data_IF_123685129422
#
_entry.id   IF_123685129422
#
_cell.length_a   1.000
_cell.length_b   1.000
_cell.length_c   1.000
_cell.angle_alpha   90.00
_cell.angle_beta   90.00
_cell.angle_gamma   90.00
#
_symmetry.space_group_name_H-M   'P 1'
#
loop_
_entity.id
_entity.type
_entity.pdbx_description
1 polymer ?
#
# COMPACT_ATOMS: atom_id res chain seq x y z
N UNK A 1 0.36 19.26 -16.02
CA UNK A 1 -0.09 19.61 -14.69
C UNK A 1 1.19 20.09 -13.81
N UNK A 2 1.28 20.65 -12.84
CA UNK A 2 2.12 21.08 -11.59
C UNK A 2 1.16 19.83 -10.77
N UNK A 3 1.83 18.74 -10.23
CA UNK A 3 1.14 17.87 -9.41
C UNK A 3 2.25 17.65 -8.32
N UNK A 4 1.45 18.27 -7.00
CA UNK A 4 1.73 18.08 -5.64
C UNK A 4 2.05 16.85 -5.08
N UNK A 5 3.34 15.86 -5.24
CA UNK A 5 3.58 15.09 -4.80
C UNK A 5 3.61 14.64 -3.38
N UNK A 6 2.53 14.25 -2.30
CA UNK A 6 3.36 14.42 -1.12
C UNK A 6 3.50 12.95 -0.39
N UNK A 7 5.19 12.70 0.22
CA UNK A 7 5.68 11.65 0.67
C UNK A 7 6.57 10.81 -1.07
N UNK A 8 7.31 11.82 -1.48
CA UNK A 8 7.47 11.62 -3.03
C UNK A 8 9.20 11.12 -2.75
N UNK A 9 9.57 11.02 -1.78
CA UNK A 9 10.96 10.81 -1.61
C UNK A 9 10.88 9.36 -0.92
N UNK A 10 9.48 8.92 -0.64
CA UNK A 10 9.75 7.34 -0.58
C UNK A 10 9.70 6.59 -0.84
N UNK A 11 9.47 4.93 -0.76
CA UNK A 11 9.73 4.19 -2.00
C UNK A 11 8.73 4.14 -2.94
N UNK A 12 7.36 4.15 -2.76
CA UNK A 12 6.33 4.47 -3.97
C UNK A 12 6.13 5.64 -4.32
N UNK A 13 6.32 6.50 -3.66
CA UNK A 13 6.08 8.27 -4.39
C UNK A 13 7.85 8.38 -5.32
N UNK A 14 8.85 8.01 -5.19
CA UNK A 14 9.95 7.99 -5.96
C UNK A 14 9.59 7.66 -7.40
N UNK A 15 8.64 6.24 -7.38
CA UNK A 15 8.83 5.29 -8.84
C UNK A 15 7.27 6.40 -9.24
N UNK A 16 6.58 6.68 -8.41
CA UNK A 16 5.48 7.79 -9.36
C UNK A 16 5.97 9.18 -9.61
N UNK A 17 6.84 9.78 -8.93
CA UNK A 17 7.50 11.03 -9.25
C UNK A 17 8.24 11.21 -10.48
N UNK A 18 8.73 10.04 -10.52
CA UNK A 18 9.55 9.47 -11.81
C UNK A 18 8.36 9.23 -13.00
N UNK A 19 7.50 8.76 -13.00
CA UNK A 19 6.69 8.37 -13.67
C UNK A 19 5.56 9.28 -14.32
N UNK A 20 5.32 10.51 -13.59
CA UNK A 20 4.41 11.72 -13.49
C UNK A 20 5.30 12.21 -14.43
N UNK A 21 6.68 12.87 -14.28
CA UNK A 21 7.32 13.53 -14.82
C UNK A 21 7.86 13.15 -16.33
N UNK A 22 8.12 11.71 -16.56
CA UNK A 22 8.01 10.77 -17.81
C UNK A 22 6.91 11.16 -18.27
N UNK A 23 5.65 11.44 -18.06
CA UNK A 23 4.42 11.39 -18.38
C UNK A 23 4.18 12.99 -18.99
N UNK A 24 5.27 13.95 -18.93
CA UNK A 24 5.44 15.36 -18.93
C UNK A 24 4.65 16.73 -18.09
N UNK A 25 4.43 15.80 -17.06
CA UNK A 25 3.99 16.59 -15.86
C UNK A 25 5.44 17.36 -15.32
N UNK A 26 4.57 18.49 -14.89
CA UNK A 26 5.80 19.33 -13.19
C UNK A 26 5.33 18.70 -12.12
N UNK A 27 6.43 18.43 -11.47
CA UNK A 27 5.97 17.42 -10.24
C UNK A 27 6.54 18.72 -8.96
N UNK A 28 5.86 18.94 -7.82
CA UNK A 28 6.54 19.40 -6.83
C UNK A 28 6.53 18.26 -5.78
N UNK A 29 7.51 18.11 -4.94
CA UNK A 29 7.52 16.87 -3.43
C UNK A 29 7.28 17.56 -2.28
N UNK A 30 6.55 17.06 -1.59
CA UNK A 30 6.86 17.85 -0.35
C UNK A 30 7.24 16.28 0.79
N UNK A 31 7.94 16.08 1.39
CA UNK A 31 8.50 15.15 2.21
C UNK A 31 9.11 15.96 3.12
N UNK A 32 9.14 14.98 4.63
CA UNK A 32 9.60 15.57 5.66
C UNK A 32 10.97 14.48 6.20
N UNK A 33 11.38 13.98 5.12
CA UNK A 33 12.55 13.09 4.86
C UNK A 33 12.89 12.42 6.49
N UNK A 34 11.73 12.00 7.33
CA UNK A 34 11.68 11.17 8.97
C UNK A 34 13.20 10.29 8.60
N UNK A 35 13.80 10.12 10.00
CA UNK A 35 14.73 9.87 10.09
C UNK A 35 14.20 8.19 9.72
N UNK A 36 13.01 7.55 10.63
CA UNK A 36 13.11 6.43 10.65
C UNK A 36 12.22 5.97 9.37
N UNK A 37 12.30 6.70 8.04
CA UNK A 37 11.93 6.10 6.87
C UNK A 37 13.21 6.50 6.09
N UNK A 38 13.72 7.06 6.39
CA UNK A 38 15.45 7.71 5.35
C UNK A 38 16.35 7.57 6.36
N UNK A 39 17.02 6.54 5.63
CA UNK A 39 18.85 6.64 6.14
C UNK A 39 19.57 7.86 5.34
N UNK A 40 19.49 7.44 4.99
CA UNK A 40 20.49 8.38 3.73
C UNK A 40 19.15 9.69 2.99
N UNK A 41 20.27 10.73 2.57
CA UNK A 41 18.97 11.93 1.79
C UNK A 41 18.84 11.02 0.73
N UNK A 42 17.36 11.37 0.50
CA UNK A 42 16.63 10.74 -0.93
C UNK A 42 17.10 11.70 -1.81
N UNK A 43 17.55 10.86 -2.90
CA UNK A 43 17.57 11.73 -4.47
C UNK A 43 16.57 11.60 -5.32
N UNK A 44 16.03 13.18 -5.87
CA UNK A 44 15.23 13.34 -6.67
C UNK A 44 15.22 13.30 -8.10
N UNK A 45 14.48 12.94 -8.91
CA UNK A 45 14.88 12.96 -10.63
C UNK A 45 15.11 14.51 -10.97
N UNK A 46 15.95 15.07 -11.32
CA UNK A 46 16.45 16.25 -11.84
C UNK A 46 14.93 17.07 -12.62
N UNK A 47 14.88 18.27 -12.04
CA UNK A 47 13.60 18.83 -12.55
C UNK A 47 12.03 18.81 -11.60
N UNK A 48 12.19 18.09 -10.62
CA UNK A 48 11.29 17.91 -9.48
C UNK A 48 11.67 18.76 -8.40
N UNK A 49 10.54 19.76 -8.35
CA UNK A 49 10.58 20.64 -7.29
C UNK A 49 10.85 20.08 -5.92
N UNK A 50 11.48 20.49 -5.00
CA UNK A 50 11.59 20.20 -4.02
C UNK A 50 11.21 21.27 -2.67
N UNK A 51 10.29 20.09 -1.66
CA UNK A 51 9.82 21.09 -0.04
C UNK A 51 10.37 19.69 0.76
N UNK A 52 11.06 20.30 1.59
CA UNK A 52 11.54 19.32 2.69
C UNK A 52 10.75 19.89 3.98
N UNK A 53 9.47 19.66 3.82
CA UNK A 53 8.57 19.79 5.05
C UNK A 53 7.52 18.43 5.59
N UNK A 54 7.18 18.50 6.53
CA UNK A 54 6.37 17.66 7.47
C UNK A 54 4.95 18.17 6.76
N UNK A 55 3.95 17.55 6.18
CA UNK A 55 2.97 17.27 5.93
C UNK A 55 1.57 17.91 7.06
N UNK A 56 2.00 18.01 7.79
CA UNK A 56 1.30 18.47 8.83
C UNK A 56 1.93 19.82 9.35
N UNK A 57 2.80 20.36 8.67
CA UNK A 57 2.84 21.72 8.84
C UNK A 57 1.69 22.72 7.99
N UNK A 58 1.14 23.48 8.36
CA UNK A 58 0.09 23.97 7.32
C UNK A 58 0.37 25.13 6.73
N UNK A 59 1.63 25.88 7.10
CA UNK A 59 1.81 26.84 6.30
C UNK A 59 2.81 26.11 5.28
N UNK A 60 3.52 24.89 5.90
CA UNK A 60 4.35 24.84 4.49
C UNK A 60 3.46 23.61 2.99
N UNK A 61 2.45 23.44 3.72
CA UNK A 61 1.28 22.47 3.06
C UNK A 61 0.37 23.73 2.06
N UNK A 62 0.80 24.72 2.65
CA UNK A 62 -0.11 26.19 1.74
C UNK A 62 0.68 26.54 0.77
N UNK A 63 1.96 26.97 1.28
CA UNK A 63 3.06 26.85 0.39
C UNK A 63 3.28 26.15 -0.83
N UNK A 64 3.03 25.03 -0.64
CA UNK A 64 3.68 23.53 -1.46
C UNK A 64 2.16 23.49 -2.54
N UNK A 65 1.08 23.88 -2.12
CA UNK A 65 -0.30 23.89 -2.87
C UNK A 65 -0.27 25.24 -4.28
N UNK A 66 0.78 25.84 -3.79
CA UNK A 66 0.51 27.42 -4.99
C UNK A 66 0.74 26.85 -6.05
N UNK A 67 -0.07 27.31 -7.08
CA UNK A 67 -0.08 26.82 -8.57
C UNK A 67 -0.33 25.27 -8.98
N UNK A 68 -0.58 24.40 -8.10
CA UNK A 68 -0.97 22.66 -8.08
C UNK A 68 -2.16 22.63 -8.78
N UNK A 69 -2.74 21.95 -9.45
CA UNK A 69 -3.35 21.64 -10.22
C UNK A 69 -3.90 20.12 -9.45
N UNK A 70 -3.53 19.42 -8.87
CA UNK A 70 -3.69 17.94 -8.69
C UNK A 70 -2.92 17.36 -7.72
N UNK A 71 -2.92 16.88 -6.10
CA UNK A 71 -2.42 16.35 -5.29
C UNK A 71 -2.59 15.04 -5.47
N UNK A 72 -1.06 13.81 -5.53
CA UNK A 72 -1.00 12.60 -5.27
C UNK A 72 -0.65 12.72 -3.41
N UNK A 73 -1.28 11.88 -3.14
CA UNK A 73 -0.95 11.94 -1.65
C UNK A 73 -0.44 10.44 -1.16
N UNK A 74 0.92 10.01 -0.99
CA UNK A 74 1.56 9.02 -0.60
C UNK A 74 2.27 9.23 0.79
N UNK A 75 2.39 10.14 1.25
CA UNK A 75 2.53 10.39 2.90
C UNK A 75 1.87 9.87 4.05
N UNK A 76 2.29 9.13 4.15
CA UNK A 76 1.85 8.17 5.85
C UNK A 76 3.02 7.08 6.56
N UNK A 77 3.01 7.33 7.91
CA UNK A 77 3.30 5.65 8.47
C UNK A 77 2.63 4.71 8.14
N UNK A 78 3.61 3.90 7.70
CA UNK A 78 3.19 2.35 7.43
C UNK A 78 3.81 1.00 8.04
N UNK A 79 3.47 0.04 7.97
CA UNK A 79 3.29 -1.09 8.64
C UNK A 79 2.92 -1.51 9.86
N UNK A 80 3.27 -2.53 10.56
CA UNK A 80 2.15 -2.57 11.26
C UNK A 80 2.26 -1.97 13.07
N UNK A 81 3.76 -1.91 12.94
CA UNK A 81 4.36 -0.79 14.68
C UNK A 81 5.12 -2.08 15.07
N UNK A 82 5.81 -1.20 16.50
CA UNK A 82 6.08 -2.38 17.13
C UNK A 82 4.78 -2.54 18.60
N UNK A 83 4.40 -2.24 18.67
CA UNK A 83 3.16 -2.14 19.78
C UNK A 83 2.70 -0.68 19.84
N UNK A 84 1.14 -0.95 20.51
CA UNK A 84 0.24 0.37 20.54
C UNK A 84 0.25 1.72 21.50
N UNK A 85 1.82 1.65 21.65
CA UNK A 85 2.01 2.85 21.53
C UNK A 85 2.71 3.99 20.90
N UNK A 86 2.78 2.98 19.48
CA UNK A 86 3.11 3.85 17.99
C UNK A 86 1.60 4.49 17.54
N UNK A 87 0.34 4.69 18.35
CA UNK A 87 -0.73 4.78 18.11
C UNK A 87 -0.62 6.26 17.68
N UNK A 88 -0.42 6.94 18.43
CA UNK A 88 -0.76 8.72 18.16
C UNK A 88 0.24 8.84 17.51
N UNK A 89 1.36 8.10 16.46
CA UNK A 89 2.28 8.70 15.80
C UNK A 89 1.41 8.10 14.19
N UNK A 90 1.12 7.06 14.30
CA UNK A 90 0.36 6.99 13.29
C UNK A 90 -0.71 8.15 13.02
N UNK A 91 -1.92 8.15 14.05
CA UNK A 91 -2.91 9.28 13.99
C UNK A 91 -2.08 10.66 13.63
N UNK A 92 -1.26 10.43 14.39
CA UNK A 92 -0.62 12.48 14.02
C UNK A 92 -0.16 12.32 12.20
N UNK A 93 0.73 11.35 11.86
CA UNK A 93 1.05 11.63 10.28
C UNK A 93 0.01 10.87 9.53
N UNK A 94 -0.42 10.23 9.52
CA UNK A 94 -2.14 9.34 8.91
C UNK A 94 -2.97 10.90 8.99
N UNK A 95 -3.80 10.50 9.86
CA UNK A 95 -4.74 11.31 10.06
C UNK A 95 -4.62 13.15 9.94
N UNK A 96 -4.22 13.60 11.18
CA UNK A 96 -3.83 14.88 10.83
C UNK A 96 -3.11 15.16 9.85
N UNK A 97 -2.32 14.74 9.52
CA UNK A 97 -1.28 14.84 8.19
C UNK A 97 -2.27 14.84 6.56
N UNK A 98 -3.42 14.04 6.89
CA UNK A 98 -4.30 14.11 5.52
C UNK A 98 -5.38 14.86 5.83
N UNK A 99 -5.86 15.66 6.88
CA UNK A 99 -6.99 16.79 7.25
C UNK A 99 -6.06 18.16 7.05
N UNK A 100 -4.81 18.22 7.40
CA UNK A 100 -3.97 19.39 7.23
C UNK A 100 -4.43 20.25 5.35
N UNK A 101 -3.60 18.68 5.16
CA UNK A 101 -3.82 18.74 3.49
C UNK A 101 -4.52 18.73 3.15
N UNK A 102 -5.58 18.23 3.43
CA UNK A 102 -7.33 18.47 2.67
C UNK A 102 -7.87 20.10 2.55
N UNK A 103 -7.45 20.55 4.69
CA UNK A 103 -7.74 21.30 4.82
C UNK A 103 -7.07 23.08 3.77
N UNK A 104 -6.21 22.47 3.25
CA UNK A 104 -4.96 23.46 2.61
C UNK A 104 -5.40 23.11 1.31
N UNK A 105 -5.65 22.50 0.92
CA UNK A 105 -6.58 22.10 -0.53
C UNK A 105 -7.33 22.81 -1.00
N UNK A 106 -8.27 22.75 -0.13
CA UNK A 106 -9.87 23.68 0.53
C UNK A 106 -9.55 24.93 -0.06
N UNK A 107 -8.85 25.37 0.94
CA UNK A 107 -8.08 27.08 0.73
C UNK A 107 -7.57 27.45 -0.49
N UNK A 108 -6.78 26.74 -1.22
CA UNK A 108 -6.10 26.61 -2.24
C UNK A 108 -6.77 26.31 -3.85
N UNK A 109 -8.07 25.87 -3.43
CA UNK A 109 -9.23 25.65 -4.98
C UNK A 109 -8.82 24.29 -5.58
N UNK A 110 -7.65 23.70 -4.66
CA UNK A 110 -7.28 22.60 -5.43
C UNK A 110 -8.41 21.19 -5.44
N UNK A 111 -9.01 20.96 -6.20
CA UNK A 111 -10.17 19.89 -6.21
C UNK A 111 -9.57 18.30 -6.68
N UNK A 112 -8.46 17.88 -7.30
CA UNK A 112 -7.95 17.08 -7.72
C UNK A 112 -7.17 16.40 -6.55
N UNK A 113 -7.60 14.83 -6.34
CA UNK A 113 -6.33 13.97 -5.10
C UNK A 113 -6.41 12.45 -5.57
N UNK A 114 -5.72 12.35 -6.05
CA UNK A 114 -5.12 10.76 -5.78
C UNK A 114 -4.63 10.27 -4.69
N UNK A 115 -4.97 9.49 -3.81
CA UNK A 115 -5.02 9.16 -2.37
C UNK A 115 -4.48 7.49 -2.37
N UNK A 116 -3.25 7.29 -1.61
CA UNK A 116 -2.71 6.61 -1.11
C UNK A 116 -3.02 5.19 -0.54
N UNK A 117 -4.72 4.50 -0.76
CA UNK A 117 -5.18 3.42 0.10
C UNK A 117 -4.21 2.35 0.15
N UNK A 118 -5.40 1.10 1.13
CA UNK A 118 -4.67 0.18 1.19
C UNK A 118 -5.20 -0.85 1.32
N UNK A 119 -4.86 -2.53 0.91
CA UNK A 119 -5.43 -3.80 1.22
C UNK A 119 -5.68 -3.73 3.15
N UNK A 120 -5.42 -3.01 3.76
CA UNK A 120 -5.60 -3.65 5.34
C UNK A 120 -6.60 -2.94 5.88
N UNK A 121 -7.71 -2.19 4.87
CA UNK A 121 -8.91 -1.65 4.92
C UNK A 121 -9.61 -2.47 5.22
N UNK A 122 -9.80 -3.95 4.25
CA UNK A 122 -10.84 -4.95 4.36
C UNK A 122 -10.33 -5.90 5.43
N UNK A 123 -9.41 -6.06 6.21
CA UNK A 123 -8.85 -6.98 6.87
C UNK A 123 -9.15 -8.31 6.49
N UNK A 124 -9.23 -9.13 7.18
CA UNK A 124 -9.21 -10.62 6.43
C UNK A 124 -10.26 -10.56 4.89
N UNK A 125 -9.23 -11.19 3.85
CA UNK A 125 -10.18 -11.42 2.58
C UNK A 125 -11.39 -11.69 2.21
N UNK A 126 -11.93 -11.98 1.67
CA UNK A 126 -13.18 -12.76 1.02
C UNK A 126 -13.09 -14.01 1.12
N UNK A 127 -14.01 -14.55 1.83
CA UNK A 127 -14.35 -15.82 2.22
C UNK A 127 -15.47 -16.68 1.93
N UNK A 128 -15.88 -17.54 1.01
CA UNK A 128 -16.98 -18.57 0.96
C UNK A 128 -16.76 -19.84 1.72
N UNK A 129 -18.10 -20.36 2.40
CA UNK A 129 -18.63 -21.54 2.79
C UNK A 129 -19.28 -22.39 1.88
N UNK A 130 -18.84 -24.01 1.60
CA UNK A 130 -19.64 -24.34 0.91
C UNK A 130 -21.18 -24.22 1.24
N UNK A 131 -21.96 -24.25 2.73
CA UNK A 131 -22.82 -24.19 2.86
C UNK A 131 -23.51 -23.12 3.15
N UNK A 132 -22.57 -22.26 3.79
CA UNK A 132 -23.39 -20.88 3.89
C UNK A 132 -23.02 -19.43 2.80
N UNK A 133 -22.52 -20.08 2.04
CA UNK A 133 -22.18 -18.67 0.64
C UNK A 133 -20.93 -18.43 1.24
N UNK A 134 -20.85 -16.51 1.37
CA UNK A 134 -20.07 -15.43 1.47
C UNK A 134 -20.00 -15.63 3.16
N UNK A 135 -18.88 -15.72 3.97
CA UNK A 135 -18.93 -15.00 5.43
C UNK A 135 -17.45 -14.68 5.06
N UNK A 136 -17.75 -13.93 6.49
CA UNK A 136 -16.60 -13.26 7.48
C UNK A 136 -16.03 -14.16 8.54
N UNK A 137 -14.48 -14.70 8.99
CA UNK A 137 -14.20 -15.12 9.76
C UNK A 137 -13.72 -14.53 10.85
N UNK A 138 -13.93 -14.20 12.08
CA UNK A 138 -13.51 -13.40 12.85
C UNK A 138 -12.06 -13.36 13.37
N UNK A 139 -11.22 -12.55 13.98
CA UNK A 139 -10.19 -13.16 14.61
C UNK A 139 -9.48 -14.62 14.88
N UNK A 140 -8.30 -14.69 13.82
CA UNK A 140 -7.66 -16.00 14.26
C UNK A 140 -7.84 -16.70 15.83
N UNK A 141 -7.84 -17.65 16.50
CA UNK A 141 -7.95 -18.25 17.36
C UNK A 141 -6.05 -18.67 17.84
N UNK A 142 -5.74 -18.22 19.17
CA UNK A 142 -4.58 -18.26 19.54
C UNK A 142 -4.11 -20.39 19.51
N UNK A 143 -4.91 -20.79 20.23
CA UNK A 143 -4.94 -22.23 20.12
C UNK A 143 -5.34 -22.53 18.59
N UNK A 144 -5.74 -22.45 17.93
CA UNK A 144 -5.87 -23.21 16.27
C UNK A 144 -4.44 -22.80 16.11
N UNK A 145 -3.39 -21.35 16.05
CA UNK A 145 -2.67 -20.97 15.59
C UNK A 145 -1.41 -21.75 16.12
N UNK A 146 -1.34 -22.26 17.50
CA UNK A 146 -0.08 -22.83 18.50
C UNK A 146 -1.14 -24.67 18.03
N UNK A 147 -1.70 -24.78 17.51
CA UNK A 147 -1.93 -26.23 16.92
C UNK A 147 -1.73 -26.51 15.67
N UNK A 148 -0.77 -25.02 14.73
CA UNK A 148 -0.82 -25.03 13.13
C UNK A 148 -1.78 -25.12 12.39
N UNK A 149 -3.29 -24.84 12.99
CA UNK A 149 -4.35 -24.82 12.12
C UNK A 149 -4.88 -23.13 11.57
N UNK A 150 -4.03 -22.94 10.81
CA UNK A 150 -4.12 -21.43 10.42
C UNK A 150 -4.53 -20.84 9.37
N UNK A 151 -5.72 -21.80 8.69
CA UNK A 151 -7.30 -21.74 7.86
C UNK A 151 -8.24 -21.42 8.90
N UNK A 152 -9.05 -20.14 8.50
CA UNK A 152 -9.81 -19.92 9.74
C UNK A 152 -11.41 -20.62 9.26
N UNK A 153 -11.90 -20.91 9.94
CA UNK A 153 -13.16 -22.10 9.75
C UNK A 153 -13.90 -21.47 9.65
N UNK A 154 -15.41 -21.57 8.91
CA UNK A 154 -16.85 -21.02 8.96
C UNK A 154 -17.25 -20.75 10.16
N UNK A 155 -17.64 -19.07 10.70
CA UNK A 155 -17.98 -18.87 11.96
C UNK A 155 -19.31 -19.46 12.21
N UNK A 156 -20.12 -20.48 11.15
CA UNK A 156 -21.66 -20.84 11.39
C UNK A 156 -21.11 -22.62 11.33
N UNK A 157 -20.52 -23.35 10.69
CA UNK A 157 -20.51 -24.71 11.30
C UNK A 157 -19.20 -25.05 11.08
N UNK A 158 -18.09 -24.18 11.13
CA UNK A 158 -16.93 -25.03 11.35
C UNK A 158 -15.94 -25.53 10.75
N UNK A 159 -16.92 -25.23 9.26
CA UNK A 159 -15.65 -26.26 7.69
C UNK A 159 -14.84 -25.06 7.54
N UNK A 160 -13.57 -26.02 6.77
CA UNK A 160 -12.99 -25.13 5.74
C UNK A 160 -13.93 -23.72 4.95
N UNK A 161 -12.75 -22.84 4.59
CA UNK A 161 -13.36 -21.87 3.43
C UNK A 161 -12.18 -21.75 2.65
N UNK A 162 -12.95 -21.25 1.50
CA UNK A 162 -12.13 -21.10 0.25
C UNK A 162 -12.05 -19.68 0.28
N UNK A 163 -10.77 -19.09 0.06
CA UNK A 163 -10.21 -17.90 -0.02
C UNK A 163 -11.21 -17.41 -1.56
N UNK A 164 -11.27 -16.20 -1.78
CA UNK A 164 -11.35 -15.56 -3.08
C UNK A 164 -10.86 -14.21 -3.12
N UNK A 165 -10.72 -13.74 -4.44
CA UNK A 165 -10.62 -12.24 -4.36
C UNK A 165 -11.37 -10.70 -3.84
N UNK A 166 -11.07 -10.41 -3.47
CA UNK A 166 -11.54 -8.67 -2.76
C UNK A 166 -11.87 -7.67 -3.75
N UNK A 167 -13.01 -7.78 -4.13
CA UNK A 167 -13.27 -6.09 -4.51
C UNK A 167 -13.27 -5.13 -4.14
N UNK A 168 -13.50 -3.75 -4.25
CA UNK A 168 -13.97 -2.81 -3.81
C UNK A 168 -14.90 -2.50 -2.99
N UNK A 169 -16.14 -3.30 -3.10
CA UNK A 169 -17.28 -3.01 -2.34
C UNK A 169 -17.61 -3.92 -1.57
N UNK A 170 -16.15 -4.39 -0.65
CA UNK A 170 -16.25 -5.58 0.24
C UNK A 170 -16.56 -4.99 1.26
N UNK A 171 -16.73 -5.45 2.27
CA UNK A 171 -17.10 -4.45 3.76
C UNK A 171 -15.30 -4.56 4.43
N UNK A 172 -15.14 -3.42 4.85
CA UNK A 172 -14.17 -2.96 5.55
C UNK A 172 -14.39 -3.33 7.11
N UNK A 173 -12.76 -3.46 7.70
CA UNK A 173 -12.67 -4.13 8.95
C UNK A 173 -11.28 -4.29 9.22
N UNK A 174 -10.60 -2.84 9.63
CA UNK A 174 -9.19 -2.95 9.55
C UNK A 174 -8.66 -3.29 10.71
N UNK A 175 -7.96 -4.41 10.87
CA UNK A 175 -7.81 -5.22 11.88
C UNK A 175 -6.63 -4.03 13.09
N UNK A 176 -5.99 -3.45 12.52
CA UNK A 176 -4.50 -2.59 13.29
C UNK A 176 -4.92 -0.98 13.16
N UNK A 177 -4.29 -0.27 14.09
CA UNK A 177 -3.80 0.98 14.19
C UNK A 177 -3.40 1.82 12.55
N UNK A 178 -2.72 0.74 11.81
CA UNK A 178 -2.10 1.06 10.41
C UNK A 178 -3.62 1.00 10.06
N UNK A 179 -3.97 -0.07 9.69
CA UNK A 179 -5.22 -0.10 8.98
C UNK A 179 -6.69 0.66 8.74
N UNK A 180 -6.69 0.94 10.45
CA UNK A 180 -7.16 1.95 10.98
C UNK A 180 -7.52 3.57 10.41
N UNK A 181 -5.95 3.98 10.26
CA UNK A 181 -5.65 5.17 9.84
C UNK A 181 -5.64 5.37 8.57
N UNK A 182 -5.48 4.48 7.51
CA UNK A 182 -5.78 4.33 6.24
C UNK A 182 -7.68 4.33 5.60
N UNK A 183 -8.36 3.49 6.87
CA UNK A 183 -9.55 3.88 6.34
C UNK A 183 -10.01 5.18 6.95
N UNK A 184 -9.66 6.26 7.85
CA UNK A 184 -9.48 7.11 8.21
C UNK A 184 -9.64 8.65 7.50
N UNK A 185 -8.21 8.10 6.79
CA UNK A 185 -8.03 8.91 5.42
C UNK A 185 -8.85 9.00 4.24
N UNK A 186 -9.11 8.14 3.76
CA UNK A 186 -10.20 7.75 2.67
C UNK A 186 -11.75 8.27 3.77
N UNK A 187 -12.31 8.21 4.52
CA UNK A 187 -13.58 9.18 5.26
C UNK A 187 -13.05 10.49 5.26
N UNK A 188 -11.79 11.28 5.72
CA UNK A 188 -12.13 12.25 5.40
C UNK A 188 -11.76 12.80 3.98
N UNK A 189 -11.11 12.28 3.19
CA UNK A 189 -11.18 12.44 1.71
C UNK A 189 -12.64 12.64 1.29
N UNK A 190 -13.30 11.34 1.46
CA UNK A 190 -14.63 11.43 0.96
C UNK A 190 -15.73 12.92 1.78
N UNK A 191 -15.44 13.18 2.65
CA UNK A 191 -15.92 13.87 3.81
C UNK A 191 -15.48 15.82 2.93
N UNK A 192 -14.01 15.39 2.64
CA UNK A 192 -13.52 17.20 2.04
C UNK A 192 -14.31 16.79 0.39
N UNK A 193 -14.68 15.49 -0.44
CA UNK A 193 -14.62 15.80 -1.51
C UNK A 193 -16.27 16.37 -1.76
N UNK A 194 -17.45 15.72 -0.87
CA UNK A 194 -18.54 16.43 -0.43
C UNK A 194 -18.78 17.62 -0.01
N UNK A 195 -17.72 18.20 0.59
CA UNK A 195 -18.18 19.43 1.28
C UNK A 195 -17.51 20.81 0.04
N UNK A 196 -16.29 20.13 -0.85
CA UNK A 196 -15.64 21.41 -1.88
C UNK A 196 -16.21 21.03 -2.75
N UNK A 197 -16.77 19.59 -3.48
CA UNK A 197 -17.05 19.26 -4.82
C UNK A 197 -15.73 18.80 -5.09
N UNK A 198 -14.65 18.64 -4.80
CA UNK A 198 -13.50 17.86 -4.78
C UNK A 198 -14.19 16.37 -5.59
N UNK A 199 -12.27 15.88 -6.19
CA UNK A 199 -12.88 14.48 -7.00
C UNK A 199 -11.79 13.26 -6.36
N UNK A 200 -11.86 12.30 -5.41
CA UNK A 200 -10.56 11.61 -5.01
C UNK A 200 -10.92 10.22 -5.95
N UNK A 201 -9.51 10.12 -6.16
CA UNK A 201 -9.36 8.61 -6.58
C UNK A 201 -8.46 8.07 -5.74
N UNK A 202 -9.21 7.01 -5.06
CA UNK A 202 -8.11 5.92 -3.99
C UNK A 202 -7.62 4.85 -4.59
N UNK A 203 -6.15 4.66 -4.03
CA UNK A 203 -6.08 3.59 -4.74
C UNK A 203 -5.36 2.43 -3.49
N UNK A 204 -6.66 1.38 -3.01
CA UNK A 204 -5.99 0.54 -2.22
C UNK A 204 -4.69 -0.38 -2.87
N UNK A 205 -3.63 -0.17 -2.48
CA UNK A 205 -2.40 -1.25 -2.60
C UNK A 205 -2.27 -2.36 -2.06
N UNK A 206 -2.13 -3.33 -2.77
CA UNK A 206 -1.61 -4.44 -2.34
C UNK A 206 -0.06 -4.72 -2.02
N UNK A 207 0.05 -5.80 -1.85
CA UNK A 207 1.73 -5.75 -1.72
C UNK A 207 2.67 -5.63 -2.35
N UNK A 208 3.15 -4.28 -2.48
CA UNK A 208 4.06 -3.72 -3.33
C UNK A 208 5.46 -4.09 -2.91
N UNK A 209 6.22 -4.26 -4.33
CA UNK A 209 7.59 -4.76 -4.08
C UNK A 209 8.29 -3.76 -5.60
N UNK A 210 9.86 -3.85 -5.35
CA UNK A 210 10.25 -3.91 -6.38
C UNK A 210 11.76 -3.02 -5.95
N UNK A 211 12.53 -2.48 -6.65
CA UNK A 211 13.81 -1.88 -6.55
C UNK A 211 13.31 -0.45 -5.54
N UNK A 212 14.45 0.01 -4.84
CA UNK A 212 14.34 0.73 -3.58
C UNK A 212 13.46 0.99 -2.41
N UNK A 213 12.92 -0.38 -2.44
CA UNK A 213 11.97 -1.30 -1.09
C UNK A 213 13.23 -0.84 -0.22
N UNK A 214 12.54 -0.33 1.25
CA UNK A 214 13.15 0.13 2.39
C UNK A 214 14.00 -1.12 3.11
N UNK A 215 15.62 -1.33 3.51
CA UNK A 215 16.07 -2.33 4.19
C UNK A 215 15.33 -2.79 5.06
N UNK A 216 15.26 -4.03 5.90
CA UNK A 216 15.12 -4.27 7.70
C UNK A 216 14.82 -3.23 8.18
N UNK A 217 13.83 -2.75 7.80
CA UNK A 217 13.28 -1.87 8.84
C UNK A 217 11.72 -2.39 9.35
N UNK A 218 10.85 -2.23 10.66
CA UNK A 218 9.90 -2.89 11.01
C UNK A 218 8.62 -2.61 10.25
N UNK A 219 8.87 -1.61 9.31
CA UNK A 219 7.80 -0.88 8.60
C UNK A 219 7.94 -1.55 6.74
N UNK A 220 8.77 -2.78 6.74
CA UNK A 220 8.82 -2.97 5.79
C UNK A 220 8.20 -4.28 5.53
N UNK A 221 7.89 -4.36 4.00
CA UNK A 221 6.71 -5.43 3.91
C UNK A 221 7.26 -6.98 3.58
N UNK A 222 7.08 -7.62 3.47
CA UNK A 222 7.43 -9.26 3.73
C UNK A 222 8.84 -9.38 2.72
N UNK A 223 8.38 -8.93 0.98
CA UNK A 223 9.45 -8.65 0.41
C UNK A 223 10.38 -8.51 0.10
N UNK A 224 10.90 -7.35 1.08
CA UNK A 224 11.87 -6.60 1.87
C UNK A 224 12.85 -7.49 2.80
N UNK A 225 12.38 -7.75 3.77
CA UNK A 225 12.72 -8.67 4.76
C UNK A 225 13.61 -9.78 4.15
N UNK A 226 12.84 -10.54 3.21
CA UNK A 226 13.33 -11.99 2.67
C UNK A 226 14.47 -11.05 1.60
N UNK A 227 14.37 -10.39 0.91
CA UNK A 227 15.29 -9.80 0.13
C UNK A 227 16.78 -9.39 1.11
N UNK A 228 16.00 -8.93 2.38
CA UNK A 228 17.57 -8.60 3.35
C UNK A 228 17.95 -9.62 3.80
N UNK A 229 17.40 -10.62 4.24
CA UNK A 229 17.89 -12.01 4.65
C UNK A 229 18.53 -12.59 3.26
N UNK A 230 18.54 -12.36 1.82
CA UNK A 230 18.96 -13.33 1.41
C UNK A 230 20.63 -12.48 0.99
N UNK A 231 20.39 -10.73 0.99
CA UNK A 231 21.69 -9.97 1.18
C UNK A 231 22.58 -10.46 1.86
N UNK A 232 22.27 -10.69 3.70
CA UNK A 232 23.49 -11.51 4.16
C UNK A 232 23.64 -12.75 3.99
N UNK A 233 23.26 -13.66 3.57
CA UNK A 233 23.38 -15.03 2.89
C UNK A 233 22.67 -16.21 3.74
N UNK A 234 21.50 -15.27 4.43
CA UNK A 234 20.60 -16.02 5.32
C UNK A 234 18.76 -16.48 4.57
N UNK A 235 19.04 -17.26 5.08
CA UNK A 235 17.21 -17.88 4.04
C UNK A 235 16.09 -17.39 4.83
N UNK A 236 15.28 -16.66 4.15
CA UNK A 236 14.23 -16.55 4.44
C UNK A 236 13.26 -17.22 5.13
N UNK A 237 12.76 -16.90 6.46
CA UNK A 237 11.77 -16.78 7.32
C UNK A 237 10.51 -16.63 7.21
N UNK A 238 10.16 -18.32 6.99
CA UNK A 238 8.51 -18.06 6.29
C UNK A 238 7.93 -18.50 6.96
N UNK A 239 6.64 -17.38 7.76
CA UNK A 239 5.78 -17.57 8.98
C UNK A 239 4.13 -18.75 8.53
N UNK A 240 3.90 -19.61 9.65
CA UNK A 240 3.15 -19.93 9.50
C UNK A 240 3.47 -21.79 8.77
N UNK A 241 3.01 -21.79 7.82
CA UNK A 241 2.87 -23.29 6.96
C UNK A 241 3.29 -22.90 5.64
N UNK A 242 3.66 -21.30 5.30
CA UNK A 242 3.42 -20.05 3.68
C UNK A 242 2.51 -20.39 3.14
N UNK A 243 1.58 -20.39 3.58
CA UNK A 243 0.44 -20.77 2.66
C UNK A 243 -0.31 -19.57 2.47
N UNK A 244 0.05 -18.30 3.22
CA UNK A 244 -0.90 -17.26 2.74
C UNK A 244 -0.93 -16.72 1.42
N UNK A 245 -1.64 -16.54 1.11
CA UNK A 245 -2.19 -15.91 0.00
C UNK A 245 -2.25 -14.04 0.11
N UNK A 246 -0.93 -13.66 -1.21
CA UNK A 246 -0.94 -12.01 -1.60
C UNK A 246 -1.31 -12.05 -2.60
N UNK A 247 -1.54 -10.66 -2.59
CA UNK A 247 -1.73 -9.95 -4.76
C UNK A 247 0.02 -9.12 -4.08
N UNK A 248 0.77 -9.44 -5.08
CA UNK A 248 2.19 -9.13 -4.94
C UNK A 248 2.04 -8.20 -6.16
N UNK A 249 2.35 -6.66 -6.27
CA UNK A 249 2.42 -5.67 -7.49
C UNK A 249 3.78 -5.22 -7.47
N UNK A 250 4.02 -4.82 -8.84
CA UNK A 250 5.26 -4.05 -8.68
C UNK A 250 5.17 -2.97 -9.14
N UNK A 251 6.30 -2.26 -8.07
CA UNK A 251 6.00 -0.96 -7.83
C UNK A 251 6.33 -0.07 -9.42
N UNK A 252 6.04 -0.04 -10.08
CA UNK A 252 6.35 0.41 -11.41
C UNK A 252 4.93 0.16 -11.80
N UNK A 253 3.83 -0.50 -11.90
CA UNK A 253 2.73 -0.77 -12.09
C UNK A 253 1.66 0.18 -11.46
N UNK A 254 2.28 0.15 -9.76
CA UNK A 254 1.67 1.43 -9.11
C UNK A 254 1.47 2.24 -9.12
N UNK A 255 3.17 2.33 -9.24
CA UNK A 255 3.43 4.39 -10.39
C UNK A 255 2.64 4.29 -11.80
N UNK A 256 2.09 3.45 -12.59
CA UNK A 256 1.41 3.80 -13.63
C UNK A 256 0.14 3.73 -13.11
N UNK A 257 -0.42 3.54 -12.38
CA UNK A 257 -1.83 2.90 -11.92
C UNK A 257 -2.22 4.65 -11.21
N UNK A 258 -0.96 4.87 -10.46
CA UNK A 258 -1.38 6.44 -10.19
C UNK A 258 -1.55 7.72 -11.09
N UNK A 259 -0.53 7.43 -11.72
CA UNK A 259 -0.63 7.95 -13.26
C UNK A 259 -2.44 8.16 -14.02
N UNK A 260 -2.28 6.73 -14.45
CA UNK A 260 -4.16 6.86 -15.34
C UNK A 260 -5.05 7.14 -13.92
N UNK A 261 -4.88 7.27 -12.58
CA UNK A 261 -6.02 8.20 -11.96
C UNK A 261 -5.94 9.20 -11.56
N UNK A 262 -4.92 9.97 -11.65
CA UNK A 262 -4.72 11.15 -11.92
C UNK A 262 -5.26 11.67 -13.22
N UNK A 263 -4.89 11.51 -14.05
CA UNK A 263 -5.59 11.54 -15.50
C UNK A 263 -7.07 11.52 -16.17
N UNK A 264 -7.48 10.31 -14.72
CA UNK A 264 -9.01 10.05 -14.97
C UNK A 264 -9.66 11.10 -14.00
N UNK A 265 -9.01 11.33 -12.90
CA UNK A 265 -9.76 11.86 -12.10
C UNK A 265 -10.88 12.87 -12.40
N UNK A 266 -10.65 13.42 -13.32
CA UNK A 266 -11.64 14.98 -13.73
C UNK A 266 -13.01 13.70 -14.60
N UNK A 267 -12.64 12.95 -14.87
CA UNK A 267 -14.27 11.82 -15.27
C UNK A 267 -14.76 11.63 -14.23
N UNK A 268 -14.53 11.69 -13.34
CA UNK A 268 -15.53 11.04 -11.77
C UNK A 268 -16.13 12.39 -11.84
N UNK A 269 -17.51 12.00 -11.38
CA UNK A 269 -18.88 13.24 -10.80
C UNK A 269 -17.61 14.10 -9.27
N UNK A 270 -18.50 15.30 -9.19
CA UNK A 270 -18.01 16.31 -8.21
C UNK A 270 -18.55 15.40 -6.53
N UNK A 271 -18.11 16.03 -5.98
CA UNK A 271 -17.87 15.31 -4.78
C UNK A 271 -18.24 14.52 -4.21
N UNK A 272 -17.11 13.26 -4.95
CA UNK A 272 -17.18 11.91 -4.84
C UNK A 272 -15.59 11.47 -4.71
N UNK A 273 -15.87 10.14 -4.06
CA UNK A 273 -14.65 9.85 -3.88
C UNK A 273 -14.65 8.40 -4.80
N UNK A 274 -14.20 7.59 -5.28
CA UNK A 274 -13.53 6.15 -6.30
C UNK A 274 -12.79 5.37 -5.56
N UNK A 275 -13.18 4.45 -4.68
CA UNK A 275 -11.84 3.37 -4.52
C UNK A 275 -11.23 2.32 -5.38
N UNK A 276 -10.15 2.44 -5.84
CA UNK A 276 -10.12 0.77 -6.98
C UNK A 276 -8.55 0.49 -6.13
N UNK A 277 -8.59 -1.10 -6.04
CA UNK A 277 -7.47 -2.03 -5.88
C UNK A 277 -6.75 -1.84 -7.09
N UNK A 278 -5.41 -2.13 -6.40
CA UNK A 278 -4.52 -1.64 -7.37
C UNK A 278 -3.13 -3.41 -6.90
N UNK A 279 -3.47 -4.43 -7.81
CA UNK A 279 -3.03 -5.72 -7.79
C UNK A 279 -2.72 -6.03 -8.83
N UNK A 280 -1.88 -7.08 -9.18
CA UNK A 280 -1.36 -7.89 -10.02
C UNK A 280 -2.82 -8.47 -10.79
N UNK A 281 -3.55 -9.22 -9.79
CA UNK A 281 -4.72 -10.04 -10.17
C UNK A 281 -4.36 -11.37 -9.77
N UNK A 282 -2.96 -11.76 -9.56
CA UNK A 282 -2.35 -13.12 -9.76
C UNK A 282 -1.83 -13.39 -8.39
N UNK A 283 -2.56 -14.24 -7.35
CA UNK A 283 -2.09 -13.86 -6.17
C UNK A 283 -1.28 -15.58 -5.69
N UNK A 284 -0.31 -14.98 -4.99
CA UNK A 284 1.22 -16.08 -4.75
C UNK A 284 0.71 -16.63 -3.19
N UNK A 285 0.85 -17.40 -2.97
CA UNK A 285 1.46 -17.47 -1.31
C UNK A 285 3.03 -17.15 -0.98
N UNK A 286 3.07 -16.59 0.47
CA UNK A 286 4.08 -16.04 1.06
C UNK A 286 5.44 -16.96 0.84
N UNK A 287 5.12 -18.20 0.62
CA UNK A 287 6.31 -19.10 0.34
C UNK A 287 6.70 -19.21 -0.81
N UNK A 288 5.86 -19.60 -1.74
CA UNK A 288 6.21 -19.35 -3.14
C UNK A 288 6.67 -18.16 -3.40
N UNK A 289 6.93 -16.79 -2.96
CA UNK A 289 7.08 -15.38 -2.91
C UNK A 289 8.43 -15.61 -2.70
N UNK A 290 9.42 -15.95 -1.22
CA UNK A 290 10.01 -16.22 -1.34
C UNK A 290 11.09 -17.68 -1.78
N UNK A 291 10.63 -18.25 -1.96
CA UNK A 291 11.23 -19.39 -3.23
C UNK A 291 11.37 -18.63 -4.25
N UNK A 292 10.51 -18.05 -4.97
CA UNK A 292 10.78 -17.12 -6.40
C UNK A 292 12.06 -16.69 -6.32
N UNK A 293 12.03 -15.42 -4.94
CA UNK A 293 13.05 -14.36 -4.97
C UNK A 293 14.47 -15.15 -4.50
N UNK A 294 14.28 -16.33 -3.61
CA UNK A 294 15.25 -17.02 -3.29
C UNK A 294 16.18 -17.62 -4.55
N UNK A 295 15.22 -18.35 -5.40
CA UNK A 295 16.11 -18.68 -6.65
C UNK A 295 16.53 -17.78 -7.49
N UNK A 296 15.97 -16.29 -7.66
CA UNK A 296 16.50 -15.48 -8.86
C UNK A 296 17.55 -14.94 -7.74
N UNK A 297 17.75 -14.39 -6.67
CA UNK A 297 18.89 -14.34 -6.00
C UNK A 297 20.51 -15.02 -5.99
N UNK A 298 19.69 -16.74 -5.92
CA UNK A 298 20.65 -17.43 -5.79
C UNK A 298 21.33 -17.69 -4.72
N UNK A 299 20.26 -17.79 -3.54
CA UNK A 299 20.63 -17.68 -2.11
C UNK A 299 19.78 -18.76 -1.75
N UNK A 300 20.26 -19.17 -0.49
CA UNK A 300 19.55 -20.25 0.49
C UNK A 300 18.30 -20.12 0.46
N UNK A 301 17.35 -21.55 0.14
CA UNK A 301 15.62 -21.83 0.02
C UNK A 301 15.46 -21.42 1.28
N UNK A 302 13.76 -20.84 1.03
CA UNK A 302 13.15 -20.15 2.60
C UNK A 302 13.01 -21.53 3.66
N UNK A 303 12.92 -21.26 5.02
CA UNK A 303 12.54 -21.85 5.74
C UNK A 303 11.75 -21.69 6.36
N UNK A 304 10.41 -22.27 6.30
CA UNK A 304 9.23 -22.70 6.74
C UNK A 304 9.26 -22.84 8.57
N UNK A 305 8.94 -22.24 9.29
CA UNK A 305 9.36 -21.97 10.55
C UNK A 305 7.70 -22.25 11.64
N UNK A 306 6.48 -22.24 11.35
CA UNK A 306 5.50 -22.63 12.01
C UNK A 306 5.07 -20.96 13.26
N UNK A 307 6.11 -20.53 12.94
CA UNK A 307 6.14 -18.89 13.69
C UNK A 307 5.23 -18.08 13.42
N UNK A 308 4.14 -17.58 13.95
CA UNK A 308 2.69 -16.76 13.07
C UNK A 308 2.98 -14.99 14.14
N UNK A 309 2.13 -14.19 13.97
CA UNK A 309 1.98 -12.56 13.98
C UNK A 309 0.69 -12.60 14.77
N UNK A 310 0.36 -12.62 16.09
CA UNK A 310 -0.85 -12.73 15.98
C UNK A 310 -1.56 -10.72 15.59
N UNK A 311 -3.03 -11.12 15.08
CA UNK A 311 -3.41 -9.65 14.28
C UNK A 311 -3.30 -9.91 12.71
N UNK A 312 -2.38 -10.68 12.12
CA UNK A 312 -1.86 -10.94 10.50
C UNK A 312 -3.06 -12.05 10.16
N UNK A 313 -3.39 -11.26 8.89
CA UNK A 313 -4.25 -11.69 8.15
C UNK A 313 -4.43 -13.07 7.51
N UNK A 314 -4.85 -14.17 7.09
CA UNK A 314 -4.38 -15.37 6.56
C UNK A 314 -4.20 -14.97 4.73
N UNK A 315 -5.32 -14.94 4.41
CA UNK A 315 -5.54 -13.93 2.77
C UNK A 315 -6.29 -12.94 2.71
N UNK A 316 -5.61 -12.24 1.65
CA UNK A 316 -5.82 -10.80 1.12
C UNK A 316 -5.34 -11.32 -0.06
N UNK A 317 -6.22 -11.12 -1.57
CA UNK A 317 -6.09 -11.05 -2.65
C UNK A 317 -7.05 -10.07 -3.92
N UNK A 318 -6.73 -8.73 -4.47
CA UNK A 318 -6.97 -8.26 -5.05
C UNK A 318 -7.94 -9.06 -6.24
N UNK A 319 -9.08 -8.47 -6.34
CA UNK A 319 -9.51 -7.75 -7.63
C UNK A 319 -9.72 -6.90 -8.32
N UNK A 320 -8.75 -6.72 -9.55
CA UNK A 320 -8.28 -5.21 -9.78
C UNK A 320 -9.27 -5.00 -11.12
N UNK A 321 -10.54 -5.84 -11.59
CA UNK A 321 -11.49 -5.36 -12.58
C UNK A 321 -11.85 -4.08 -12.71
N UNK A 322 -12.37 -3.47 -11.21
CA UNK A 322 -12.44 -1.79 -11.82
C UNK A 322 -11.68 -0.90 -11.98
N UNK A 323 -10.37 -1.05 -11.34
CA UNK A 323 -9.63 -0.43 -12.08
C UNK A 323 -9.14 -0.68 -13.67
N UNK A 324 -9.10 -1.85 -13.91
CA UNK A 324 -8.85 -1.96 -15.58
C UNK A 324 -9.91 -1.53 -16.43
N UNK A 325 -11.59 -1.87 -16.06
CA UNK A 325 -12.33 -1.72 -16.69
C UNK A 325 -12.65 -0.02 -16.70
N UNK A 326 -12.24 0.56 -15.70
CA UNK A 326 -12.82 2.37 -15.65
C UNK A 326 -11.22 3.26 -15.88
N UNK A 327 -10.59 2.66 -15.77
CA UNK A 327 -9.36 3.11 -16.59
C UNK A 327 -8.45 2.48 -17.38
N UNK A 328 -8.57 1.79 -17.58
CA UNK A 328 -8.05 0.75 -18.79
C UNK A 328 -6.69 0.20 -18.61
N UNK A 329 -5.94 0.48 -16.94
CA UNK A 329 -4.59 0.08 -16.58
C UNK A 329 -4.66 -1.54 -16.26
N UNK A 330 -3.60 -2.07 -16.91
CA UNK A 330 -2.89 -3.50 -16.13
C UNK A 330 -2.08 -3.78 -15.67
N UNK A 331 -1.52 -4.24 -15.16
CA UNK A 331 -0.33 -4.26 -14.63
C UNK A 331 0.63 -5.18 -15.88
N UNK A 332 1.79 -4.80 -15.62
CA UNK A 332 2.80 -5.07 -17.01
C UNK A 332 3.88 -6.01 -16.97
N UNK A 333 4.48 -5.91 -15.68
CA UNK A 333 5.08 -6.72 -14.74
C UNK A 333 4.72 -7.93 -14.05
N UNK A 334 4.75 -9.29 -14.83
CA UNK A 334 4.79 -10.56 -14.54
C UNK A 334 5.36 -10.63 -13.04
N UNK A 335 4.78 -11.96 -12.63
CA UNK A 335 5.81 -12.13 -11.26
C UNK A 335 7.03 -12.79 -11.50
N UNK A 336 7.17 -13.50 -12.17
CA UNK A 336 8.29 -13.89 -12.19
C UNK A 336 9.37 -13.05 -12.46
N UNK A 337 9.25 -12.15 -13.17
CA UNK A 337 10.20 -11.20 -14.22
C UNK A 337 9.99 -10.12 -12.70
N UNK A 338 9.44 -9.60 -12.22
CA UNK A 338 8.94 -8.67 -11.06
C UNK A 338 10.44 -9.50 -9.86
N UNK A 339 9.74 -10.50 -9.88
CA UNK A 339 11.20 -11.11 -8.77
C UNK A 339 11.93 -11.54 -9.41
N UNK A 340 12.96 -11.59 -10.27
CA UNK A 340 14.06 -11.37 -10.77
C UNK A 340 14.44 -10.34 -11.12
N UNK A 341 13.46 -9.30 -11.01
CA UNK A 341 14.06 -7.87 -11.06
C UNK A 341 14.89 -7.04 -9.93
N UNK A 342 13.96 -7.66 -8.92
CA UNK A 342 13.64 -7.11 -7.22
C UNK A 342 15.17 -8.15 -7.45
N UNK A 343 14.99 -8.96 -7.30
CA UNK A 343 16.28 -9.82 -6.49
C UNK A 343 17.77 -9.25 -6.65
N UNK A 344 18.10 -8.49 -7.88
CA UNK A 344 19.27 -7.91 -8.32
C UNK A 344 19.20 -6.75 -8.41
N UNK A 345 18.03 -5.73 -7.73
CA UNK A 345 17.75 -4.54 -7.50
C UNK A 345 18.53 -4.09 -5.93
N UNK A 346 18.86 -2.90 -6.10
CA UNK A 346 19.02 -2.48 -4.88
C UNK A 346 18.33 -2.02 -4.15
N UNK A 347 18.66 -2.30 -2.39
CA UNK A 347 17.54 -1.65 -1.79
C UNK A 347 18.05 -0.70 -1.04
N UNK A 348 17.06 0.08 -0.46
CA UNK A 348 17.39 1.78 -0.13
C UNK A 348 17.72 1.52 1.57
N UNK A 349 18.66 1.89 2.20
CA UNK A 349 18.66 1.80 3.62
C UNK A 349 17.56 2.97 4.10
N UNK A 350 16.68 1.99 5.08
CA UNK A 350 15.88 2.33 5.96
C UNK A 350 16.33 3.19 6.95
#
# INVERSE_FOLDING_TARGET
>A
MLILVTGGAGFIGSHIVHSLMSAGHTVRVLDAVLPTAHRTAPSLPPGAEWRHADVRDAAAVADALRGVDAVCHQAAMVGLGKDFADAPDYVSCNDLGTAVLLAGMAAAGVRRLGLAGSMVVYGEGRYACPTHGLVRPGPRRVADLDAGRFEPPCPRCGEPLAAGLVDEEAPLDPRNVYATTKLAQEHLAAAWARATGGRVAVLRYHNVYGPGMPRDTPYAGVASLFRSALERGEAPRVFEDGGQRRDFVHVRDVASANLAALDAVDGLPEGTLRAYNVGSGEPHTVGEMAAALARAYGGPLPVVTGEYRLGDVRHITACADRLRAELGWKPQVAFAEGMARFAGAPLRDG
#
